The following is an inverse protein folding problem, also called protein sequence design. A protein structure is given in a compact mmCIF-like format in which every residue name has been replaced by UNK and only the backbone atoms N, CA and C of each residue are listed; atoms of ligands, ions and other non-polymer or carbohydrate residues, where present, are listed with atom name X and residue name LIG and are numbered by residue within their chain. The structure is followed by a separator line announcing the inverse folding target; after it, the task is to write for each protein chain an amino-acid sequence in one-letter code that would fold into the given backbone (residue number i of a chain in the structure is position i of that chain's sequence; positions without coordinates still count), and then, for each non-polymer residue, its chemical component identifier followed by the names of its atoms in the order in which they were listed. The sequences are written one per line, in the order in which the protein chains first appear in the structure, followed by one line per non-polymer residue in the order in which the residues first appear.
data_IF_381694129560
#
_entry.id   IF_381694129560
#
_cell.length_a   1.000
_cell.length_b   1.000
_cell.length_c   1.000
_cell.angle_alpha   90.00
_cell.angle_beta   90.00
_cell.angle_gamma   90.00
#
_symmetry.space_group_name_H-M   'P 1'
#
loop_
_entity.id
_entity.type
_entity.pdbx_description
1 polymer ?
#
# COMPACT_ATOMS: atom_id res chain seq x y z
N UNK A 1 76.68 -3.56 -17.52
CA UNK A 1 75.49 -4.42 -16.97
C UNK A 1 74.10 -4.27 -15.86
N UNK A 2 73.26 -3.56 -16.65
CA UNK A 2 72.37 -3.44 -15.58
C UNK A 2 70.89 -4.99 -15.50
N UNK A 3 71.36 -5.09 -14.67
CA UNK A 3 69.89 -6.00 -13.63
C UNK A 3 68.62 -5.76 -14.04
N UNK A 4 68.09 -6.37 -14.37
CA UNK A 4 66.33 -6.09 -14.43
C UNK A 4 65.78 -6.67 -13.57
N UNK A 5 65.06 -6.10 -12.34
CA UNK A 5 64.26 -6.51 -11.76
C UNK A 5 63.32 -6.87 -12.04
N UNK A 6 62.57 -8.01 -12.17
CA UNK A 6 61.23 -8.36 -13.05
C UNK A 6 60.05 -8.56 -11.48
N UNK A 7 59.64 -7.46 -11.33
CA UNK A 7 58.22 -7.54 -9.85
C UNK A 7 57.07 -8.52 -10.61
N UNK A 8 56.97 -9.29 -9.91
CA UNK A 8 55.78 -10.15 -10.06
C UNK A 8 55.05 -9.85 -8.82
N UNK A 9 54.03 -8.64 -9.41
CA UNK A 9 52.76 -8.27 -9.07
C UNK A 9 51.94 -9.53 -8.80
N UNK A 10 51.59 -10.23 -7.58
CA UNK A 10 50.59 -10.81 -7.15
C UNK A 10 49.41 -10.17 -6.95
N UNK A 11 48.43 -10.19 -7.64
CA UNK A 11 46.99 -9.55 -7.52
C UNK A 11 46.09 -10.37 -6.87
N UNK A 12 46.22 -10.52 -5.45
CA UNK A 12 45.21 -10.96 -4.78
C UNK A 12 43.86 -10.37 -5.03
N UNK A 13 42.90 -11.46 -6.08
CA UNK A 13 41.92 -11.00 -6.21
C UNK A 13 40.96 -11.50 -5.33
N UNK A 14 40.30 -10.54 -4.31
CA UNK A 14 39.41 -10.67 -3.00
C UNK A 14 38.54 -11.15 -3.60
N UNK A 15 37.51 -12.63 -3.68
CA UNK A 15 36.86 -13.23 -3.83
C UNK A 15 35.41 -12.63 -2.20
N UNK A 16 35.43 -11.81 -2.57
CA UNK A 16 34.09 -11.53 -1.05
C UNK A 16 32.99 -12.70 -1.78
N UNK A 17 33.33 -13.43 -0.89
CA UNK A 17 32.35 -14.44 -0.30
C UNK A 17 31.23 -13.73 0.20
N UNK A 18 29.80 -13.51 -0.10
CA UNK A 18 28.76 -13.20 -0.50
C UNK A 18 28.35 -13.96 0.76
N UNK A 19 28.36 -14.27 1.96
CA UNK A 19 27.43 -15.27 2.40
C UNK A 19 26.18 -14.86 2.80
N UNK A 20 25.49 -15.28 1.47
CA UNK A 20 24.14 -15.36 2.35
C UNK A 20 23.85 -15.58 3.42
N UNK A 21 22.81 -14.55 4.25
CA UNK A 21 22.76 -14.55 5.72
C UNK A 21 22.15 -16.02 5.72
N UNK A 22 22.55 -17.33 6.41
CA UNK A 22 21.65 -17.83 6.87
C UNK A 22 20.70 -17.90 7.43
N UNK A 23 19.52 -17.42 7.57
CA UNK A 23 18.25 -17.37 7.97
C UNK A 23 18.30 -18.01 9.46
N UNK A 24 19.31 -17.57 10.95
CA UNK A 24 19.72 -18.47 11.51
C UNK A 24 18.99 -18.09 12.90
N UNK A 25 18.00 -19.18 13.12
CA UNK A 25 16.96 -19.39 14.40
C UNK A 25 18.48 -18.78 15.80
N UNK A 26 17.70 -18.77 16.75
CA UNK A 26 18.56 -18.96 18.04
C UNK A 26 19.18 -19.69 17.93
N UNK A 27 20.82 -19.44 18.25
CA UNK A 27 21.83 -20.73 17.95
C UNK A 27 21.61 -21.77 19.05
N UNK A 28 20.42 -21.78 20.06
CA UNK A 28 19.66 -22.80 20.85
C UNK A 28 18.70 -24.13 20.35
N UNK A 29 18.50 -23.15 18.92
CA UNK A 29 16.66 -23.42 18.60
C UNK A 29 17.33 -25.36 17.62
N UNK A 30 16.41 -26.32 17.70
CA UNK A 30 16.56 -27.15 17.29
C UNK A 30 15.97 -27.45 15.88
N UNK A 31 15.25 -26.15 15.34
CA UNK A 31 14.53 -26.19 14.00
C UNK A 31 15.73 -26.02 13.10
N UNK A 32 15.90 -26.86 11.83
CA UNK A 32 16.35 -26.10 10.81
C UNK A 32 15.57 -25.85 10.02
N UNK A 33 16.23 -24.28 8.96
CA UNK A 33 15.52 -23.93 8.16
C UNK A 33 16.39 -24.35 6.83
N UNK A 34 15.81 -24.98 5.81
CA UNK A 34 16.37 -24.68 4.24
C UNK A 34 15.69 -23.62 3.51
N UNK A 35 16.38 -22.91 3.01
CA UNK A 35 15.82 -21.99 2.16
C UNK A 35 15.75 -22.24 0.50
N UNK A 36 14.08 -22.93 -0.08
CA UNK A 36 14.00 -23.27 -1.49
C UNK A 36 14.31 -22.34 -2.23
N UNK A 37 13.47 -21.61 -1.88
CA UNK A 37 13.29 -19.96 -2.64
C UNK A 37 13.18 -18.55 -1.85
N UNK A 38 13.77 -17.91 -2.65
CA UNK A 38 14.23 -16.27 -2.17
C UNK A 38 13.33 -15.33 -3.13
N UNK A 39 11.99 -14.98 -2.79
CA UNK A 39 11.83 -14.12 -4.19
C UNK A 39 12.28 -12.35 -3.88
N UNK A 40 12.46 -11.43 -4.82
CA UNK A 40 13.07 -9.86 -4.41
C UNK A 40 11.30 -9.15 -3.91
N UNK A 41 12.12 -8.42 -3.05
CA UNK A 41 11.12 -7.61 -2.42
C UNK A 41 11.31 -6.16 -2.09
N UNK A 42 10.50 -5.34 -2.55
CA UNK A 42 10.80 -3.79 -2.37
C UNK A 42 11.12 -3.58 -0.87
N UNK A 43 12.39 -2.31 -0.55
CA UNK A 43 12.29 -1.79 0.45
C UNK A 43 11.18 -2.21 1.72
N UNK A 44 11.21 -2.40 3.32
CA UNK A 44 10.10 -2.22 4.18
C UNK A 44 9.77 -0.94 4.55
N UNK A 45 9.13 -0.42 4.40
CA UNK A 45 7.97 0.48 4.69
C UNK A 45 7.22 0.94 5.93
N UNK A 46 7.59 1.99 6.55
CA UNK A 46 6.73 2.19 7.95
C UNK A 46 5.29 2.46 7.67
N UNK A 47 4.70 1.85 8.05
CA UNK A 47 3.14 2.51 8.41
C UNK A 47 3.18 3.46 9.47
N UNK A 48 3.77 4.16 10.24
CA UNK A 48 3.82 5.16 11.47
C UNK A 48 2.55 4.85 12.42
N UNK A 49 1.76 6.35 13.01
CA UNK A 49 0.77 5.76 13.90
C UNK A 49 -0.74 5.74 12.97
N UNK A 50 -0.77 4.29 11.92
CA UNK A 50 -2.32 3.72 11.54
C UNK A 50 -2.05 2.43 11.47
N UNK A 51 -3.70 2.29 11.76
CA UNK A 51 -3.95 0.93 11.54
C UNK A 51 -4.11 -0.13 9.92
N UNK A 52 -3.10 0.62 8.67
CA UNK A 52 -2.67 0.38 8.04
C UNK A 52 -1.76 -0.96 7.04
N UNK A 53 -1.20 -1.93 7.99
CA UNK A 53 -0.52 -2.71 7.89
C UNK A 53 -1.25 -3.83 6.72
N UNK A 54 -2.43 -3.94 6.73
CA UNK A 54 -2.62 -4.69 5.44
C UNK A 54 -2.71 -4.23 4.05
N UNK A 55 -2.69 -3.07 3.67
CA UNK A 55 -2.05 -2.28 2.76
C UNK A 55 -0.72 -2.56 2.50
N UNK A 56 -0.06 -2.19 3.67
CA UNK A 56 1.39 -2.08 3.36
C UNK A 56 1.72 -3.72 3.14
N UNK A 57 1.32 -4.67 3.58
CA UNK A 57 2.34 -6.45 3.51
C UNK A 57 1.38 -6.60 1.85
N UNK A 58 0.36 -6.26 1.65
CA UNK A 58 -0.53 -6.78 0.74
C UNK A 58 0.08 -5.84 -0.64
N UNK A 59 0.34 -4.68 -0.47
CA UNK A 59 0.88 -4.29 -1.48
C UNK A 59 2.52 -4.54 -1.98
N UNK A 60 3.50 -4.80 -0.56
CA UNK A 60 4.75 -5.16 -0.98
C UNK A 60 4.83 -6.75 -1.59
N UNK A 61 3.67 -7.44 -1.50
CA UNK A 61 3.58 -8.76 -2.59
C UNK A 61 3.08 -8.53 -3.76
N UNK A 62 2.17 -7.75 -4.18
CA UNK A 62 1.92 -7.09 -5.46
C UNK A 62 3.69 -6.47 -6.07
N UNK A 63 4.04 -5.70 -5.70
CA UNK A 63 5.48 -4.77 -6.08
C UNK A 63 6.36 -6.15 -6.52
N UNK A 64 6.33 -7.07 -5.20
CA UNK A 64 7.12 -9.16 -5.96
C UNK A 64 6.83 -9.23 -7.17
N UNK A 65 5.24 -9.23 -7.38
CA UNK A 65 4.78 -10.09 -8.42
C UNK A 65 5.21 -9.19 -9.69
N UNK A 66 4.98 -7.40 -9.57
CA UNK A 66 5.53 -6.76 -10.31
C UNK A 66 7.02 -7.04 -11.22
N UNK A 67 7.91 -7.17 -9.85
CA UNK A 67 9.59 -7.19 -10.25
C UNK A 67 9.39 -8.58 -11.43
N UNK A 68 8.62 -9.87 -10.60
CA UNK A 68 8.36 -11.22 -11.47
C UNK A 68 8.01 -11.17 -12.54
N UNK A 69 6.96 -10.40 -13.03
CA UNK A 69 6.38 -10.39 -14.15
C UNK A 69 6.91 -9.21 -15.10
N UNK A 70 7.54 -7.94 -14.62
CA UNK A 70 7.72 -6.91 -15.68
C UNK A 70 9.52 -7.02 -15.77
N UNK A 71 10.46 -7.62 -14.58
CA UNK A 71 11.50 -7.01 -14.22
C UNK A 71 11.36 -5.31 -13.80
N UNK A 72 11.03 -4.58 -13.05
CA UNK A 72 10.98 -3.73 -12.82
C UNK A 72 10.47 -2.88 -11.16
N UNK A 73 11.44 -2.76 -10.98
CA UNK A 73 11.03 -2.11 -9.25
C UNK A 73 10.31 -1.21 -8.87
N UNK A 74 8.92 -1.00 -8.70
CA UNK A 74 7.62 0.01 -8.50
C UNK A 74 6.99 -0.08 -7.37
N UNK A 75 7.74 0.91 -6.50
CA UNK A 75 6.58 1.12 -5.20
C UNK A 75 5.82 1.57 -5.34
N UNK A 76 4.35 1.34 -4.94
CA UNK A 76 3.18 1.77 -5.27
C UNK A 76 2.70 1.93 -3.71
N UNK A 77 1.72 3.12 -3.92
CA UNK A 77 1.05 4.09 -3.19
C UNK A 77 -0.30 3.19 -1.84
N UNK A 78 0.61 2.83 -0.92
CA UNK A 78 -0.31 2.41 0.25
C UNK A 78 -1.42 3.09 0.33
N UNK A 79 -0.90 4.45 0.80
CA UNK A 79 -2.25 5.37 1.18
C UNK A 79 -3.26 6.05 -0.01
N UNK A 80 -2.88 5.63 -1.38
CA UNK A 80 -3.44 5.50 -2.30
C UNK A 80 -4.85 4.79 -2.34
N UNK A 81 -4.42 3.62 -1.95
CA UNK A 81 -5.27 2.06 -1.46
C UNK A 81 -6.12 2.59 -0.31
N UNK A 82 -5.25 3.10 1.00
CA UNK A 82 -5.76 3.52 2.12
C UNK A 82 -7.45 4.36 2.04
N UNK A 83 -7.11 5.63 1.83
CA UNK A 83 -7.71 6.60 1.03
C UNK A 83 -8.94 6.16 0.18
N UNK A 84 -8.79 5.55 -0.54
CA UNK A 84 -10.12 4.49 -1.13
C UNK A 84 -11.17 3.44 -0.51
N UNK A 85 -10.07 2.65 0.17
CA UNK A 85 -10.87 1.56 0.98
C UNK A 85 -11.24 2.18 2.20
N UNK A 86 -11.32 3.45 2.93
CA UNK A 86 -11.87 4.56 3.88
C UNK A 86 -13.27 5.19 3.46
N UNK A 87 -13.16 5.44 2.55
CA UNK A 87 -14.25 5.89 1.55
C UNK A 87 -15.37 5.01 1.20
N UNK A 88 -15.07 3.91 0.81
CA UNK A 88 -15.60 2.47 0.35
C UNK A 88 -16.67 2.25 1.49
N UNK A 89 -15.25 2.20 2.78
CA UNK A 89 -16.02 1.52 4.31
C UNK A 89 -16.94 2.43 4.70
N UNK A 90 -16.81 4.06 4.78
CA UNK A 90 -18.04 5.20 4.80
C UNK A 90 -19.41 4.81 4.43
N UNK A 91 -19.49 4.48 3.25
CA UNK A 91 -20.39 4.34 2.15
C UNK A 91 -21.02 2.86 2.82
N UNK A 92 -20.12 1.71 3.03
CA UNK A 92 -20.69 0.58 3.37
C UNK A 92 -21.11 0.42 4.65
N UNK A 93 -20.53 1.13 5.49
CA UNK A 93 -21.08 1.64 7.41
C UNK A 93 -22.79 2.35 7.09
N UNK A 94 -22.63 3.23 6.04
CA UNK A 94 -24.19 4.27 5.93
C UNK A 94 -25.20 2.86 5.53
N UNK A 95 -24.80 2.28 4.46
CA UNK A 95 -25.67 1.66 3.75
C UNK A 95 -26.26 0.03 4.87
N UNK A 96 -24.82 -0.26 5.48
CA UNK A 96 -25.61 -1.21 6.49
C UNK A 96 -25.79 -1.25 7.97
N UNK A 97 -26.38 0.33 8.06
CA UNK A 97 -26.94 1.15 9.46
C UNK A 97 -26.24 0.96 10.58
N UNK A 98 -25.08 1.13 9.88
CA UNK A 98 -23.75 1.18 11.10
C UNK A 98 -23.33 0.05 11.40
N UNK A 99 -23.91 -1.13 11.26
CA UNK A 99 -23.43 -2.32 11.63
C UNK A 99 -22.35 -3.17 11.10
N UNK A 100 -21.54 -2.10 10.15
CA UNK A 100 -20.05 -2.75 9.93
C UNK A 100 -19.14 -1.86 10.84
N UNK A 101 -17.79 -2.84 10.84
CA UNK A 101 -16.92 -1.97 11.16
C UNK A 101 -16.30 -0.73 10.39
N UNK A 102 -16.27 0.54 11.49
CA UNK A 102 -15.43 1.44 10.85
C UNK A 102 -14.28 2.14 11.24
N UNK A 103 -13.09 1.49 10.65
CA UNK A 103 -11.58 1.57 11.27
C UNK A 103 -10.99 1.58 10.21
N UNK A 104 -9.95 1.71 10.77
CA UNK A 104 -8.23 1.78 10.22
C UNK A 104 -7.94 0.40 9.25
N UNK A 105 -8.36 -0.87 10.10
CA UNK A 105 -8.15 -2.41 9.25
C UNK A 105 -8.37 -2.51 8.82
N UNK A 106 -8.05 -3.24 7.55
CA UNK A 106 -8.33 -3.63 6.17
C UNK A 106 -8.14 -5.29 5.86
N UNK A 107 -8.54 -5.95 4.82
CA UNK A 107 -7.77 -6.97 4.94
C UNK A 107 -6.98 -7.26 2.99
N UNK A 108 -6.71 -8.35 2.84
CA UNK A 108 -6.02 -8.51 1.60
C UNK A 108 -6.67 -8.33 0.56
N UNK A 109 -8.12 -8.51 0.44
CA UNK A 109 -9.38 -8.56 -1.08
C UNK A 109 -9.54 -7.23 -1.09
N UNK A 110 -9.53 -6.29 -0.54
CA UNK A 110 -9.35 -5.01 -0.17
C UNK A 110 -8.62 -4.57 -1.42
N UNK A 111 -7.33 -4.82 -1.41
CA UNK A 111 -6.40 -4.26 -2.70
C UNK A 111 -6.94 -4.66 -3.81
N UNK A 112 -7.22 -5.84 -4.36
CA UNK A 112 -7.44 -6.18 -5.91
C UNK A 112 -8.98 -5.37 -6.24
N UNK A 113 -10.05 -5.68 -4.83
CA UNK A 113 -11.06 -4.26 -5.20
C UNK A 113 -11.12 -2.83 -5.66
N UNK A 114 -10.08 -1.91 -4.87
CA UNK A 114 -9.87 -1.13 -5.02
C UNK A 114 -9.20 -0.97 -6.54
N UNK A 115 -8.16 -1.75 -6.33
CA UNK A 115 -7.86 -1.27 -7.69
C UNK A 115 -8.22 -1.33 -9.10
N UNK A 116 -8.84 -2.76 -9.08
CA UNK A 116 -10.12 -2.96 -10.07
C UNK A 116 -10.81 -1.85 -10.41
N UNK A 117 -11.37 -1.09 -9.40
CA UNK A 117 -12.11 0.12 -9.01
C UNK A 117 -11.66 1.33 -9.18
N UNK A 118 -10.79 2.15 -8.92
CA UNK A 118 -10.08 2.65 -8.91
C UNK A 118 -8.49 2.97 -9.23
N UNK A 119 -8.23 1.88 -9.77
CA UNK A 119 -6.39 1.61 -10.53
C UNK A 119 -5.89 2.27 -9.16
N UNK A 120 -3.84 2.46 -9.49
CA UNK A 120 -3.73 2.19 -8.85
C UNK A 120 -2.01 3.66 -9.00
N UNK A 121 -1.25 4.07 -8.13
CA UNK A 121 0.01 4.96 -8.43
C UNK A 121 0.86 4.21 -7.79
N UNK A 122 2.01 4.75 -8.29
CA UNK A 122 3.46 5.16 -7.69
C UNK A 122 2.97 5.60 -6.11
N UNK A 123 4.34 5.09 -5.83
CA UNK A 123 4.25 5.79 -4.28
C UNK A 123 4.65 7.46 -4.05
N UNK A 124 5.38 8.06 -4.70
CA UNK A 124 5.56 9.20 -5.07
C UNK A 124 4.86 10.10 -5.56
N UNK A 125 3.43 9.94 -6.00
CA UNK A 125 2.36 10.25 -6.30
C UNK A 125 1.46 10.53 -5.74
N UNK A 126 1.25 9.68 -4.69
CA UNK A 126 0.56 9.88 -3.87
C UNK A 126 1.02 9.04 -2.41
N UNK A 127 1.54 10.29 -1.47
CA UNK A 127 2.00 9.92 -0.28
C UNK A 127 0.99 10.03 1.08
N UNK A 128 -0.07 10.04 0.89
CA UNK A 128 -1.11 10.42 1.99
C UNK A 128 -0.69 11.38 3.33
N UNK A 129 0.89 12.17 2.55
CA UNK A 129 1.35 12.83 3.86
C UNK A 129 0.69 14.39 3.39
N UNK A 130 0.47 15.40 4.16
CA UNK A 130 0.44 16.77 3.96
C UNK A 130 1.73 17.29 4.46
N UNK A 131 1.68 18.51 3.56
CA UNK A 131 3.08 18.69 3.26
C UNK A 131 3.58 19.61 4.99
N UNK A 132 4.76 19.40 5.43
CA UNK A 132 5.42 19.58 6.85
C UNK A 132 5.49 18.09 7.45
N UNK A 133 5.06 17.30 7.28
CA UNK A 133 4.34 15.62 7.60
C UNK A 133 5.54 14.88 7.28
N UNK A 134 6.33 14.74 8.02
CA UNK A 134 7.49 12.81 7.87
C UNK A 134 6.89 11.92 8.09
N UNK A 135 5.88 11.63 9.30
CA UNK A 135 5.42 10.53 9.24
C UNK A 135 3.75 10.44 8.85
N UNK A 136 2.87 9.15 8.91
CA UNK A 136 1.56 8.88 8.38
C UNK A 136 1.58 8.90 10.15
N UNK A 137 0.11 10.08 10.41
CA UNK A 137 -0.49 10.02 12.03
C UNK A 137 -2.07 9.67 11.14
N UNK A 138 -3.00 8.77 11.56
CA UNK A 138 -4.35 8.70 11.08
C UNK A 138 -5.07 9.50 12.61
N UNK A 139 -4.58 9.78 13.76
CA UNK A 139 -5.48 9.21 15.25
C UNK A 139 -6.16 10.70 14.70
N UNK A 140 -5.91 12.05 14.32
CA UNK A 140 -6.89 12.79 13.99
C UNK A 140 -7.81 12.63 12.92
N UNK A 141 -7.85 12.34 12.23
CA UNK A 141 -8.94 12.04 10.51
C UNK A 141 -9.55 11.01 11.20
N UNK A 142 -9.26 10.04 11.87
CA UNK A 142 -10.29 8.71 12.51
C UNK A 142 -11.21 9.53 13.60
N UNK A 143 -10.73 10.24 13.93
CA UNK A 143 -11.83 10.72 14.95
C UNK A 143 -12.89 11.91 14.09
N UNK A 144 -12.46 12.71 13.50
CA UNK A 144 -13.16 13.74 12.64
C UNK A 144 -14.39 12.32 11.86
N UNK A 145 -13.77 11.67 10.65
CA UNK A 145 -14.23 10.88 10.32
C UNK A 145 -15.30 10.06 11.12
N UNK A 146 -15.15 9.60 12.26
CA UNK A 146 -16.07 8.78 12.60
C UNK A 146 -17.14 10.13 13.44
N UNK A 147 -16.99 11.06 14.10
CA UNK A 147 -18.01 11.99 14.46
C UNK A 147 -18.52 12.14 13.00
N UNK A 148 -18.41 12.83 12.57
CA UNK A 148 -18.57 12.96 10.66
C UNK A 148 -19.60 11.79 10.27
N UNK A 149 -19.40 10.82 10.10
CA UNK A 149 -20.11 9.23 10.37
C UNK A 149 -21.54 8.88 11.18
N UNK A 150 -20.88 9.95 12.42
CA UNK A 150 -21.65 9.58 13.74
C UNK A 150 -23.04 10.29 13.23
N UNK A 151 -22.79 11.45 13.02
CA UNK A 151 -23.99 12.59 12.42
C UNK A 151 -24.92 12.07 11.28
N UNK A 152 -23.87 11.76 10.06
CA UNK A 152 -24.76 11.20 8.80
C UNK A 152 -25.61 9.95 9.43
N UNK A 153 -24.87 8.92 10.17
CA UNK A 153 -26.08 7.52 10.26
C UNK A 153 -27.18 7.94 11.38
N UNK A 154 -26.78 8.97 12.42
CA UNK A 154 -27.96 9.91 13.20
C UNK A 154 -29.04 10.25 12.16
N UNK A 155 -28.82 11.16 11.47
CA UNK A 155 -29.64 11.79 10.28
C UNK A 155 -30.26 10.89 9.19
N UNK A 156 -29.90 9.39 9.11
CA UNK A 156 -30.45 8.17 8.35
C UNK A 156 -31.30 7.76 9.43
N UNK A 157 -31.16 7.66 10.68
CA UNK A 157 -32.18 6.90 11.30
C UNK A 157 -33.47 7.65 11.62
N UNK A 158 -33.25 9.82 11.58
CA UNK A 158 -34.19 10.34 11.94
C UNK A 158 -35.22 10.58 10.49
N UNK A 159 -34.79 9.81 9.77
CA UNK A 159 -35.43 9.80 8.09
C UNK A 159 -36.96 9.66 8.22
N UNK A 160 -37.90 10.11 7.99
CA UNK A 160 -39.20 9.60 7.89
C UNK A 160 -39.59 8.40 6.48
N UNK A 161 -40.62 7.46 6.15
CA UNK A 161 -41.07 6.93 5.58
C UNK A 161 -41.01 7.66 3.96
N UNK A 162 -40.10 7.40 3.10
CA UNK A 162 -39.83 7.73 1.60
C UNK A 162 -39.03 9.34 1.40
N UNK A 163 -38.03 9.24 2.45
CA UNK A 163 -36.99 10.25 2.84
C UNK A 163 -35.51 9.45 2.62
N UNK A 164 -34.98 10.34 1.96
CA UNK A 164 -33.39 9.35 1.60
C UNK A 164 -32.33 10.40 1.97
N UNK A 165 -31.08 10.14 2.22
CA UNK A 165 -30.19 10.85 2.54
C UNK A 165 -29.67 11.25 1.36
N UNK A 166 -29.29 12.94 1.06
CA UNK A 166 -28.58 13.37 -0.33
C UNK A 166 -27.37 12.32 -0.36
N UNK A 167 -26.74 12.67 -1.75
CA UNK A 167 -25.14 12.36 -2.12
C UNK A 167 -24.34 13.13 -1.22
N UNK A 168 -24.61 14.28 -0.64
CA UNK A 168 -23.47 15.69 -0.08
C UNK A 168 -22.60 14.80 1.22
N UNK A 169 -23.37 14.43 1.99
CA UNK A 169 -22.13 13.82 3.15
C UNK A 169 -21.34 12.80 2.28
N UNK A 170 -21.03 12.06 0.81
CA UNK A 170 -20.69 11.73 0.01
C UNK A 170 -18.82 12.18 -0.12
N UNK A 171 -19.82 13.46 -0.85
CA UNK A 171 -18.59 14.39 -1.04
C UNK A 171 -18.13 15.04 0.16
N UNK A 172 -18.79 15.13 1.70
CA UNK A 172 -17.91 15.80 2.60
C UNK A 172 -17.45 14.84 3.43
N UNK A 173 -17.18 13.06 3.30
CA UNK A 173 -16.21 12.25 3.57
C UNK A 173 -15.33 12.51 2.42
N UNK A 174 -14.87 12.25 1.37
CA UNK A 174 -14.03 12.46 0.39
C UNK A 174 -13.58 13.91 0.91
N UNK A 175 -14.09 15.34 0.80
CA UNK A 175 -13.48 16.11 1.58
C UNK A 175 -12.56 16.04 2.92
N UNK A 176 -13.11 15.69 3.72
CA UNK A 176 -12.05 15.21 4.74
C UNK A 176 -10.69 14.53 4.63
N UNK A 177 -11.09 13.30 4.14
CA UNK A 177 -10.21 12.20 3.26
C UNK A 177 -8.67 13.45 2.23
N UNK A 178 -9.49 13.66 1.62
CA UNK A 178 -8.86 14.84 0.77
C UNK A 178 -7.87 15.93 1.81
N UNK A 179 -8.58 16.79 2.71
CA UNK A 179 -7.99 17.55 3.43
C UNK A 179 -6.94 16.64 4.43
N UNK A 180 -6.63 15.43 4.76
CA UNK A 180 -5.54 14.74 5.49
C UNK A 180 -4.52 13.72 4.63
N UNK A 181 -5.54 13.06 3.72
CA UNK A 181 -4.35 12.63 3.01
C UNK A 181 -3.64 13.34 1.51
N UNK A 182 -4.59 14.14 1.08
CA UNK A 182 -4.14 14.96 -0.01
C UNK A 182 -5.08 14.49 -1.54
N UNK A 183 -5.32 15.60 -1.85
CA UNK A 183 -6.48 15.08 -3.41
C UNK A 183 -5.74 14.12 -4.26
N UNK A 184 -6.95 13.44 -4.60
CA UNK A 184 -6.28 11.89 -5.64
C UNK A 184 -5.97 12.66 -6.84
N UNK A 185 -4.95 11.97 -7.49
CA UNK A 185 -4.44 12.29 -8.64
C UNK A 185 -5.09 11.54 -9.40
N UNK A 186 -5.83 12.60 -10.40
CA UNK A 186 -6.20 12.67 -11.84
C UNK A 186 -5.11 11.76 -12.88
N UNK A 187 -3.84 12.27 -13.25
CA UNK A 187 -3.45 11.65 -13.86
C UNK A 187 -1.67 12.60 -13.51
N UNK A 188 -0.26 11.70 -13.79
CA UNK A 188 1.01 11.71 -13.67
C UNK A 188 1.56 11.27 -14.17
N UNK A 189 3.18 11.11 -14.48
CA UNK A 189 3.71 10.98 -15.49
C UNK A 189 4.43 9.96 -14.82
N UNK A 190 4.94 8.68 -15.79
CA UNK A 190 5.91 7.76 -14.91
C UNK A 190 6.57 7.04 -16.41
N UNK A 191 8.25 7.29 -16.26
CA UNK A 191 8.64 6.77 -17.06
C UNK A 191 8.54 7.68 -18.65
N UNK A 192 8.23 8.93 -18.25
CA UNK A 192 8.24 9.74 -19.83
C UNK A 192 6.70 9.55 -20.46
N UNK A 193 6.04 8.42 -19.49
CA UNK A 193 4.39 8.67 -20.05
C UNK A 193 3.29 8.84 -19.22
N UNK A 194 2.60 9.86 -19.55
CA UNK A 194 1.04 10.24 -18.78
C UNK A 194 0.32 8.81 -18.81
N UNK A 195 -0.57 8.70 -17.48
CA UNK A 195 -1.10 8.00 -17.36
C UNK A 195 -2.31 8.62 -16.24
N UNK A 196 -3.49 7.59 -16.13
CA UNK A 196 -4.57 7.74 -14.96
C UNK A 196 -4.03 6.41 -14.18
N UNK A 197 -4.98 6.63 -12.50
CA UNK A 197 -4.67 5.23 -12.03
C UNK A 197 -5.48 3.95 -12.33
N UNK A 198 -5.99 4.03 -13.67
CA UNK A 198 -6.88 2.87 -13.93
C UNK A 198 -5.63 2.38 -15.32
N UNK A 199 -5.45 3.14 -15.92
CA UNK A 199 -4.18 3.13 -17.23
C UNK A 199 -3.21 2.19 -16.96
N UNK A 200 -2.48 2.90 -15.56
CA UNK A 200 -1.34 2.49 -14.94
C UNK A 200 -1.56 1.25 -14.02
N UNK A 201 -2.81 0.75 -13.86
CA UNK A 201 -2.81 -0.41 -13.28
C UNK A 201 -2.88 -1.69 -14.39
N UNK A 202 -3.34 -1.23 -15.23
CA UNK A 202 -3.26 -2.01 -16.83
C UNK A 202 -1.71 -2.08 -17.27
N UNK A 203 -0.87 -1.14 -17.31
CA UNK A 203 0.47 -0.95 -17.20
C UNK A 203 1.09 -2.07 -16.53
N UNK A 204 1.22 -2.24 -15.25
CA UNK A 204 1.94 -2.98 -13.95
C UNK A 204 1.07 -4.33 -14.95
N UNK A 205 0.40 -4.89 -15.74
CA UNK A 205 -0.03 -6.67 -16.14
C UNK A 205 -0.64 -7.30 -14.97
N UNK A 206 -1.13 -6.63 -13.44
CA UNK A 206 -1.56 -7.75 -12.84
C UNK A 206 -3.16 -7.64 -13.00
N UNK A 207 -3.59 -8.69 -13.53
CA UNK A 207 -4.88 -9.81 -13.50
C UNK A 207 -5.41 -9.64 -11.75
N UNK A 208 -6.15 -8.84 -11.70
CA UNK A 208 -6.78 -8.85 -9.80
C UNK A 208 -7.42 -10.35 -9.70
N UNK A 209 -8.27 -10.58 -10.70
CA UNK A 209 -8.60 -11.90 -11.14
C UNK A 209 -8.09 -13.15 -10.55
N UNK A 210 -6.82 -12.98 -10.88
CA UNK A 210 -5.77 -14.09 -10.66
C UNK A 210 -5.27 -14.46 -9.21
N UNK A 211 -5.74 -13.28 -8.42
CA UNK A 211 -5.35 -13.36 -6.52
C UNK A 211 -6.68 -13.87 -5.73
N UNK A 212 -6.48 -14.59 -4.96
CA UNK A 212 -7.44 -15.01 -4.13
C UNK A 212 -6.65 -14.88 -2.37
N UNK A 213 -7.87 -14.93 -1.49
CA UNK A 213 -7.81 -14.86 -0.33
C UNK A 213 -7.66 -16.08 0.20
N UNK A 214 -6.41 -16.75 0.76
CA UNK A 214 -7.09 -17.70 1.29
C UNK A 214 -7.06 -17.75 2.63
N UNK A 215 -8.23 -18.29 3.54
CA UNK A 215 -7.93 -18.53 5.21
C UNK A 215 -8.11 -19.44 5.60
N UNK A 216 -7.52 -19.92 6.81
CA UNK A 216 -7.74 -21.11 7.30
C UNK A 216 -8.74 -21.61 8.64
#
# INVERSE_FOLDING_TARGET
MKKQILSIGLSLAFFGQIFAQTVTNHPESSYKFEQIANHDATPVLSQGMSGTCWSFSALSFFESEIMRLKKEQIVLSEMYIVRHAYYEKAVKYIRMDGKTNFGEGGAFHDIPYIIKRYGIVPAGEYTGLRPNEESINHSEMFNVLNGFMGGVLKTAHDLRRGESLSDSWKAGISGILDAYLGAVPKNFTHNGKSYTPQSFAEYLKLNMDDYVSITS
#
